data_IF_601869976643
#
_entry.id   IF_601869976643
#
_cell.length_a   1.000
_cell.length_b   1.000
_cell.length_c   1.000
_cell.angle_alpha   90.00
_cell.angle_beta   90.00
_cell.angle_gamma   90.00
#
_symmetry.space_group_name_H-M   'P 1'
#
loop_
_entity.id
_entity.type
_entity.pdbx_description
1 polymer ?
#
# COMPACT_ATOMS: atom_id res chain seq x y z
N UNK A 1 -13.58 -25.25 8.68
CA UNK A 1 -12.92 -24.67 7.48
C UNK A 1 -11.22 -24.37 7.59
N UNK A 2 -10.76 -24.98 6.64
CA UNK A 2 -9.04 -24.51 6.86
C UNK A 2 -8.64 -23.53 5.70
N UNK A 3 -7.57 -22.63 5.80
CA UNK A 3 -7.73 -21.38 4.78
C UNK A 3 -6.13 -21.21 5.26
N UNK A 4 -5.60 -21.62 3.44
CA UNK A 4 -4.17 -21.18 3.47
C UNK A 4 -4.14 -19.67 3.32
N UNK A 5 -3.20 -18.70 3.24
CA UNK A 5 -2.58 -17.44 2.92
C UNK A 5 -1.18 -17.59 2.42
N UNK A 6 -1.56 -17.69 0.93
CA UNK A 6 -0.36 -18.32 -0.01
C UNK A 6 -0.02 -17.06 -0.36
N UNK A 7 1.57 -17.08 0.79
CA UNK A 7 2.48 -15.70 0.29
C UNK A 7 3.51 -15.98 1.60
N UNK A 8 4.78 -15.76 0.69
CA UNK A 8 5.78 -15.58 1.16
C UNK A 8 5.60 -14.23 2.34
N UNK A 9 6.45 -14.65 3.96
CA UNK A 9 6.34 -14.37 5.06
C UNK A 9 7.17 -13.27 4.60
N UNK A 10 6.29 -11.86 4.94
CA UNK A 10 7.02 -10.63 4.81
C UNK A 10 7.22 -10.12 6.10
N UNK A 11 7.99 -9.95 6.98
CA UNK A 11 7.95 -9.44 8.39
C UNK A 11 7.50 -7.78 8.02
N UNK A 12 6.49 -7.70 9.02
CA UNK A 12 5.82 -6.36 9.36
C UNK A 12 4.56 -6.40 7.87
N UNK A 13 4.10 -6.97 7.77
CA UNK A 13 3.08 -6.92 6.38
C UNK A 13 1.83 -6.65 7.72
N UNK A 14 1.99 -5.87 8.09
CA UNK A 14 0.42 -5.75 8.85
C UNK A 14 -1.32 -6.14 8.13
N UNK A 15 -1.43 -6.23 7.18
CA UNK A 15 -2.80 -6.42 6.46
C UNK A 15 -2.66 -8.19 6.70
N UNK A 16 -1.12 -8.43 6.17
CA UNK A 16 -1.93 -9.78 6.44
C UNK A 16 -1.87 -10.26 7.73
N UNK A 17 -0.96 -9.75 8.46
CA UNK A 17 -1.25 -9.61 9.99
C UNK A 17 -2.43 -9.90 11.04
N UNK A 18 -2.94 -8.61 10.61
CA UNK A 18 -4.29 -8.54 11.13
C UNK A 18 -5.27 -9.68 10.27
N UNK A 19 -5.18 -9.43 9.21
CA UNK A 19 -6.19 -10.39 8.48
C UNK A 19 -6.15 -11.95 8.88
N UNK A 20 -4.88 -12.35 9.32
CA UNK A 20 -4.58 -13.68 9.84
C UNK A 20 -5.54 -13.66 11.13
N UNK A 21 -5.19 -12.49 12.13
CA UNK A 21 -5.74 -12.75 13.85
C UNK A 21 -6.91 -12.74 13.33
N UNK A 22 -7.77 -11.82 12.56
CA UNK A 22 -9.29 -11.85 12.41
C UNK A 22 -9.95 -13.19 11.61
N UNK A 23 -9.48 -13.96 11.05
CA UNK A 23 -9.66 -15.18 10.29
C UNK A 23 -9.31 -16.23 10.84
N UNK A 24 -8.62 -16.06 11.77
CA UNK A 24 -8.22 -17.14 13.10
C UNK A 24 -9.63 -17.64 14.10
N UNK A 25 -10.38 -16.42 14.18
CA UNK A 25 -11.60 -16.41 15.04
C UNK A 25 -13.00 -17.33 14.34
N UNK A 26 -12.30 -17.75 13.35
CA UNK A 26 -13.29 -18.19 12.31
C UNK A 26 -13.31 -19.72 11.78
N UNK A 27 -11.95 -19.56 11.62
CA UNK A 27 -11.27 -20.80 11.00
C UNK A 27 -9.41 -21.09 11.22
N UNK A 28 -8.86 -22.61 11.04
CA UNK A 28 -7.62 -22.83 11.32
C UNK A 28 -7.17 -21.65 9.90
N UNK A 29 -6.40 -20.78 10.27
CA UNK A 29 -5.47 -20.07 9.05
C UNK A 29 -4.35 -20.33 9.80
N UNK A 30 -3.44 -20.92 7.91
CA UNK A 30 -2.09 -21.26 8.16
C UNK A 30 -1.50 -19.96 6.85
N UNK A 31 -0.59 -19.27 7.68
CA UNK A 31 0.23 -18.49 6.59
C UNK A 31 1.77 -19.23 6.10
N UNK A 32 1.53 -19.48 4.99
CA UNK A 32 2.75 -20.46 4.59
C UNK A 32 2.39 -20.64 2.94
N UNK A 33 3.92 -20.12 2.10
CA UNK A 33 3.59 -20.39 0.82
C UNK A 33 4.29 -21.64 -0.09
N UNK A 34 5.18 -22.23 0.38
CA UNK A 34 5.42 -23.66 0.73
C UNK A 34 4.79 -24.84 0.55
N UNK A 35 3.48 -24.34 1.70
CA UNK A 35 2.25 -25.31 1.63
C UNK A 35 1.55 -24.98 0.23
N UNK A 36 1.71 -24.03 -0.53
CA UNK A 36 0.59 -23.46 -1.55
C UNK A 36 1.77 -24.70 -2.59
N UNK A 37 2.96 -24.85 -2.59
CA UNK A 37 3.67 -25.51 -3.73
C UNK A 37 3.83 -27.25 -3.48
N UNK A 38 3.44 -27.76 -2.52
CA UNK A 38 3.82 -28.98 -1.84
C UNK A 38 2.12 -29.31 -2.36
N UNK A 39 1.16 -28.54 -2.80
CA UNK A 39 -0.27 -29.03 -3.00
C UNK A 39 -1.17 -30.42 -2.15
N UNK A 40 -1.01 -30.58 -1.36
CA UNK A 40 -1.24 -31.36 -0.01
C UNK A 40 -2.94 -30.88 0.02
N UNK A 41 -3.77 -31.91 -0.20
CA UNK A 41 -5.11 -31.61 0.26
C UNK A 41 -5.64 -31.58 1.86
N UNK A 42 -4.90 -30.22 2.30
CA UNK A 42 -5.76 -29.91 3.76
C UNK A 42 -6.33 -28.70 3.48
N UNK A 43 -6.23 -28.12 2.94
CA UNK A 43 -6.87 -26.81 2.87
C UNK A 43 -8.51 -26.60 2.32
N UNK A 44 -9.75 -26.20 2.76
CA UNK A 44 -10.88 -25.57 2.08
C UNK A 44 -10.76 -24.36 1.00
N UNK A 45 -9.49 -23.33 1.68
CA UNK A 45 -9.45 -21.93 1.07
C UNK A 45 -7.99 -22.24 0.48
N UNK A 46 -7.73 -21.67 -0.44
CA UNK A 46 -6.23 -21.18 -1.12
C UNK A 46 -6.75 -19.59 -1.05
N UNK A 47 -6.15 -18.70 -0.33
CA UNK A 47 -6.12 -17.27 -0.44
C UNK A 47 -4.91 -16.57 -0.49
N UNK A 48 -5.02 -16.03 -2.31
CA UNK A 48 -3.70 -15.37 -2.47
C UNK A 48 -4.31 -13.79 -2.36
N UNK A 49 -3.00 -13.04 -2.42
CA UNK A 49 -3.20 -11.44 -2.04
C UNK A 49 -2.23 -10.71 -3.10
N UNK A 50 -0.84 -11.18 -3.36
CA UNK A 50 0.27 -11.05 -4.26
C UNK A 50 0.98 -11.91 -5.33
N UNK A 51 0.57 -12.49 -6.50
CA UNK A 51 0.74 -13.70 -7.39
C UNK A 51 2.09 -13.63 -7.13
N UNK A 52 3.12 -12.06 -6.99
CA UNK A 52 4.31 -12.63 -7.10
C UNK A 52 5.35 -12.79 -6.22
N UNK A 53 4.30 -13.34 -4.83
CA UNK A 53 4.74 -13.40 -3.57
C UNK A 53 4.34 -14.66 -3.48
N UNK A 54 3.93 -15.71 -4.00
CA UNK A 54 3.36 -17.23 -3.92
C UNK A 54 5.13 -17.77 -3.87
N UNK A 55 6.54 -17.30 -4.21
CA UNK A 55 7.80 -18.22 -3.97
C UNK A 55 8.84 -16.74 -4.36
N UNK A 56 9.38 -17.33 -2.77
CA UNK A 56 10.95 -16.68 -2.91
C UNK A 56 11.69 -16.55 -4.57
N UNK A 57 11.67 -17.70 -5.02
CA UNK A 57 11.74 -17.72 -6.42
C UNK A 57 11.54 -17.35 -7.61
N UNK A 58 9.44 -17.11 -7.51
CA UNK A 58 9.04 -16.59 -8.37
C UNK A 58 9.12 -15.08 -8.33
N UNK A 59 9.05 -14.63 -7.15
CA UNK A 59 9.43 -12.70 -6.84
C UNK A 59 10.83 -12.30 -7.51
N UNK A 60 11.63 -13.45 -7.05
CA UNK A 60 13.22 -13.26 -7.44
C UNK A 60 13.37 -13.17 -9.23
N UNK A 61 12.88 -14.41 -9.70
CA UNK A 61 12.45 -14.06 -11.51
C UNK A 61 12.01 -12.84 -11.69
N UNK A 62 10.76 -12.33 -11.36
CA UNK A 62 9.69 -11.36 -11.60
C UNK A 62 10.63 -9.83 -11.82
N UNK A 63 11.47 -9.40 -10.48
CA UNK A 63 12.21 -8.43 -10.12
C UNK A 63 13.49 -8.77 -10.65
N UNK A 64 13.91 -9.69 -11.19
CA UNK A 64 15.40 -9.46 -12.06
C UNK A 64 15.32 -9.14 -13.45
N UNK A 65 15.49 -7.71 -13.27
CA UNK A 65 15.66 -7.43 -15.10
C UNK A 65 16.27 -8.33 -15.73
N UNK A 66 16.93 -9.16 -16.06
CA UNK A 66 17.30 -9.75 -17.38
C UNK A 66 17.05 -11.44 -17.21
N UNK A 67 16.18 -12.01 -16.36
CA UNK A 67 16.17 -13.07 -16.79
C UNK A 67 14.49 -13.17 -16.58
N UNK A 68 14.24 -14.68 -17.51
CA UNK A 68 12.35 -14.83 -17.54
C UNK A 68 12.31 -15.68 -16.72
N UNK A 69 11.24 -15.84 -16.29
CA UNK A 69 10.54 -16.99 -15.58
C UNK A 69 10.99 -18.21 -16.58
N UNK A 70 11.68 -19.32 -15.86
CA UNK A 70 12.05 -20.86 -16.84
C UNK A 70 10.32 -21.25 -17.05
N UNK A 71 10.61 -22.10 -18.13
CA UNK A 71 9.08 -23.41 -17.96
C UNK A 71 8.66 -23.99 -17.22
N UNK A 72 10.04 -24.64 -16.35
CA UNK A 72 9.78 -25.89 -15.52
C UNK A 72 9.22 -24.89 -14.06
N UNK A 73 9.06 -23.87 -13.95
CA UNK A 73 8.44 -22.97 -13.02
C UNK A 73 7.30 -22.66 -13.21
N UNK A 74 6.99 -21.98 -14.51
CA UNK A 74 5.24 -22.07 -15.04
C UNK A 74 4.58 -23.42 -15.17
N UNK A 75 5.24 -24.42 -15.26
CA UNK A 75 4.52 -25.70 -15.54
C UNK A 75 4.29 -26.19 -14.01
N UNK A 76 5.00 -25.88 -13.11
CA UNK A 76 4.72 -26.14 -11.96
C UNK A 76 3.90 -25.04 -11.21
N UNK A 77 3.84 -23.74 -11.82
CA UNK A 77 2.68 -22.68 -11.26
C UNK A 77 1.53 -22.97 -11.68
N UNK A 78 0.93 -23.83 -12.86
CA UNK A 78 0.36 -24.20 -13.36
C UNK A 78 -0.24 -25.42 -12.92
N UNK A 79 0.46 -26.91 -12.51
CA UNK A 79 0.21 -27.63 -12.12
C UNK A 79 -0.48 -27.70 -10.49
N UNK A 80 0.36 -26.77 -9.66
CA UNK A 80 -0.73 -26.33 -7.93
C UNK A 80 -2.04 -25.42 -8.59
N UNK A 81 -1.80 -24.43 -9.12
CA UNK A 81 -2.77 -23.86 -9.41
C UNK A 81 -4.19 -25.16 -9.80
N UNK A 82 -4.20 -26.09 -10.81
CA UNK A 82 -5.02 -27.07 -11.38
C UNK A 82 -5.45 -28.03 -10.31
N UNK A 83 -4.54 -28.12 -9.39
CA UNK A 83 -4.55 -29.16 -8.11
C UNK A 83 -5.39 -28.22 -7.26
N UNK A 84 -5.19 -26.88 -6.84
CA UNK A 84 -5.91 -26.03 -5.96
C UNK A 84 -7.54 -25.84 -6.64
N UNK A 85 -7.41 -25.55 -7.72
CA UNK A 85 -8.91 -25.30 -8.31
C UNK A 85 -9.57 -26.79 -8.31
N UNK A 86 -9.44 -27.70 -8.07
CA UNK A 86 -9.68 -29.11 -7.65
C UNK A 86 -10.68 -29.63 -6.68
N UNK A 87 -9.33 -28.87 -5.45
CA UNK A 87 -9.80 -29.40 -4.34
C UNK A 87 -9.92 -28.76 -3.21
N UNK A 88 -10.03 -27.58 -3.34
CA UNK A 88 -9.81 -25.80 -2.87
C UNK A 88 -10.89 -25.11 -3.78
N UNK A 89 -11.23 -24.06 -3.11
CA UNK A 89 -11.65 -22.70 -3.56
C UNK A 89 -10.87 -21.73 -3.91
N UNK A 90 -9.72 -20.88 -4.79
CA UNK A 90 -8.55 -20.24 -4.83
C UNK A 90 -9.70 -18.83 -4.92
N UNK A 91 -9.10 -17.87 -3.87
CA UNK A 91 -9.79 -16.48 -3.71
C UNK A 91 -8.37 -15.60 -3.98
N UNK A 92 -8.73 -14.43 -4.91
CA UNK A 92 -7.42 -13.59 -4.49
C UNK A 92 -8.53 -12.34 -4.06
N UNK A 93 -7.25 -11.48 -3.26
CA UNK A 93 -8.08 -9.94 -2.86
C UNK A 93 -7.27 -9.44 -4.01
N UNK A 94 -7.60 -8.76 -4.88
CA UNK A 94 -7.15 -7.29 -5.67
C UNK A 94 -6.55 -5.97 -4.99
N UNK A 95 -5.26 -6.04 -4.51
CA UNK A 95 -4.37 -5.05 -3.84
C UNK A 95 -4.24 -3.99 -4.76
N UNK A 96 -3.91 -4.55 -6.12
CA UNK A 96 -3.33 -3.80 -7.38
C UNK A 96 -4.02 -4.03 -8.48
N UNK A 97 -3.56 -3.55 -9.53
CA UNK A 97 -4.24 -4.05 -11.31
C UNK A 97 -3.10 -5.10 -11.70
N UNK A 98 -1.76 -4.21 -11.05
CA UNK A 98 -0.46 -4.90 -11.27
C UNK A 98 0.08 -4.38 -10.59
N UNK A 99 1.43 -4.85 -9.97
CA UNK A 99 2.56 -4.20 -9.46
C UNK A 99 2.73 -2.93 -9.84
N UNK A 100 3.03 -2.13 -8.34
CA UNK A 100 3.49 -1.26 -8.54
C UNK A 100 4.46 -0.43 -9.50
N UNK A 101 6.23 -1.30 -9.33
CA UNK A 101 7.34 -1.10 -9.61
C UNK A 101 7.28 -1.57 -10.95
N UNK A 102 6.67 -2.62 -11.66
CA UNK A 102 7.10 -3.32 -12.79
C UNK A 102 5.46 -3.87 -13.51
N UNK A 103 5.35 -3.81 -14.51
CA UNK A 103 4.22 -4.18 -15.22
C UNK A 103 4.50 -4.79 -16.79
N UNK A 104 5.68 -5.24 -16.72
CA UNK A 104 5.85 -6.15 -18.05
C UNK A 104 5.02 -7.77 -18.19
N UNK A 105 5.21 -7.60 -19.56
CA UNK A 105 4.90 -8.88 -19.84
C UNK A 105 4.58 -10.44 -19.12
N UNK A 106 5.86 -10.19 -17.95
CA UNK A 106 5.99 -11.65 -17.61
C UNK A 106 4.87 -11.44 -16.08
N UNK A 107 4.38 -10.33 -15.80
CA UNK A 107 3.77 -10.13 -14.63
C UNK A 107 2.18 -9.68 -15.28
N UNK A 108 1.94 -9.43 -16.17
CA UNK A 108 0.59 -9.77 -16.73
C UNK A 108 0.10 -10.82 -16.76
N UNK A 109 1.01 -11.94 -17.58
CA UNK A 109 1.06 -13.19 -17.96
C UNK A 109 0.84 -14.21 -16.56
N UNK A 110 1.56 -13.71 -15.61
CA UNK A 110 1.30 -14.89 -14.43
C UNK A 110 0.33 -14.09 -13.38
N UNK A 111 -0.25 -12.79 -13.56
CA UNK A 111 -1.95 -12.40 -12.81
C UNK A 111 -3.05 -13.14 -13.91
N UNK A 112 -2.74 -13.25 -15.53
CA UNK A 112 -4.12 -13.42 -15.94
C UNK A 112 -4.30 -14.92 -15.99
N UNK A 113 -2.68 -15.55 -15.96
CA UNK A 113 -2.73 -16.82 -14.92
C UNK A 113 -3.52 -17.75 -13.80
N UNK A 114 -2.94 -16.75 -12.84
CA UNK A 114 -3.97 -16.85 -11.66
C UNK A 114 -4.81 -16.85 -11.57
N UNK A 115 -5.84 -15.59 -12.15
CA UNK A 115 -7.11 -15.62 -12.50
C UNK A 115 -7.88 -16.18 -12.91
N UNK A 116 -7.51 -17.16 -14.26
CA UNK A 116 -7.77 -18.29 -14.67
C UNK A 116 -8.46 -19.81 -13.81
N UNK A 117 -8.02 -19.33 -12.38
CA UNK A 117 -8.22 -20.39 -11.71
C UNK A 117 -8.67 -20.14 -10.26
N UNK A 118 -8.92 -18.48 -10.40
CA UNK A 118 -9.39 -18.28 -9.24
C UNK A 118 -11.18 -18.22 -9.17
N UNK A 119 -11.72 -18.94 -7.97
CA UNK A 119 -13.21 -18.57 -7.83
C UNK A 119 -13.71 -17.24 -8.10
N UNK A 120 -13.13 -16.63 -7.29
CA UNK A 120 -13.43 -15.25 -6.00
C UNK A 120 -12.59 -14.40 -6.16
N UNK A 121 -12.74 -12.80 -6.86
CA UNK A 121 -11.88 -12.20 -6.36
C UNK A 121 -12.66 -10.76 -5.27
N UNK A 122 -11.85 -10.89 -4.28
CA UNK A 122 -12.35 -9.83 -3.38
C UNK A 122 -11.60 -8.03 -4.36
N UNK A 123 -12.17 -7.28 -3.82
CA UNK A 123 -12.04 -5.56 -4.20
C UNK A 123 -12.59 -4.94 -3.18
N UNK A 124 -11.45 -3.88 -3.10
CA UNK A 124 -11.86 -2.66 -2.52
C UNK A 124 -13.28 -2.25 -2.29
N UNK A 125 -13.04 -1.50 -3.55
CA UNK A 125 -14.56 -0.92 -4.14
C UNK A 125 -14.61 -1.38 -5.77
N UNK A 126 -16.34 -0.74 -5.96
CA UNK A 126 -16.56 -0.96 -7.13
C UNK A 126 -16.05 -0.75 -8.37
N UNK A 127 -15.04 0.44 -8.27
CA UNK A 127 -14.24 0.34 -9.52
C UNK A 127 -13.46 -0.48 -9.91
N UNK A 128 -12.97 -1.11 -8.78
CA UNK A 128 -11.88 -2.27 -9.60
C UNK A 128 -12.50 -3.87 -9.94
N UNK A 129 -13.83 -3.38 -9.73
CA UNK A 129 -14.73 -4.76 -10.11
C UNK A 129 -14.67 -4.50 -11.78
N UNK A 130 -15.29 -3.04 -12.11
CA UNK A 130 -15.35 -2.68 -13.66
C UNK A 130 -14.46 -2.51 -14.64
N UNK A 131 -13.03 -2.15 -13.59
CA UNK A 131 -12.04 -2.36 -14.42
C UNK A 131 -11.44 -3.80 -14.62
N UNK A 132 -11.49 -4.19 -13.90
CA UNK A 132 -11.73 -6.18 -13.70
C UNK A 132 -11.76 -6.60 -14.90
N UNK A 133 -13.86 -6.19 -15.47
CA UNK A 133 -14.29 -6.53 -16.17
C UNK A 133 -13.74 -6.49 -17.89
N UNK A 134 -13.59 -4.97 -17.69
CA UNK A 134 -12.89 -4.37 -18.91
C UNK A 134 -11.58 -4.97 -19.38
N UNK A 135 -10.73 -5.69 -18.38
CA UNK A 135 -9.35 -5.67 -18.53
C UNK A 135 -9.14 -7.51 -18.87
N UNK A 136 -10.51 -7.90 -18.35
CA UNK A 136 -10.80 -9.53 -18.43
C UNK A 136 -12.03 -9.91 -18.89
N UNK A 137 -12.24 -9.44 -19.93
CA UNK A 137 -13.86 -10.47 -19.85
C UNK A 137 -14.07 -11.57 -20.40
N UNK A 138 -13.14 -12.23 -20.85
CA UNK A 138 -13.01 -13.90 -20.87
C UNK A 138 -13.36 -14.51 -19.53
N UNK A 139 -12.98 -14.05 -18.30
CA UNK A 139 -13.21 -14.37 -16.58
C UNK A 139 -14.23 -14.49 -16.14
N UNK A 140 -15.78 -14.78 -16.97
CA UNK A 140 -16.99 -14.44 -16.50
C UNK A 140 -17.16 -15.13 -15.45
N UNK A 141 -16.52 -16.53 -15.61
CA UNK A 141 -16.72 -17.71 -14.29
C UNK A 141 -16.47 -16.90 -13.12
N UNK A 142 -15.53 -15.94 -12.68
CA UNK A 142 -15.00 -15.45 -11.28
C UNK A 142 -16.68 -14.36 -10.85
N UNK A 143 -16.31 -14.78 -9.58
CA UNK A 143 -17.28 -14.56 -8.17
C UNK A 143 -16.79 -13.63 -7.99
N UNK A 144 -17.26 -11.91 -8.20
CA UNK A 144 -16.57 -10.50 -7.69
C UNK A 144 -17.74 -10.01 -6.44
N UNK A 145 -16.70 -9.67 -5.55
CA UNK A 145 -17.32 -9.14 -4.22
C UNK A 145 -16.69 -7.65 -3.50
N UNK A 146 -17.35 -7.07 -2.98
CA UNK A 146 -16.05 -5.84 -2.59
C UNK A 146 -16.10 -6.58 -0.67
N UNK A 147 -15.06 -6.38 -0.47
CA UNK A 147 -15.06 -6.64 1.01
C UNK A 147 -14.09 -5.12 1.11
N UNK A 148 -14.50 -4.04 1.66
CA UNK A 148 -13.64 -2.60 2.38
C UNK A 148 -12.15 -3.40 3.06
N UNK A 149 -10.79 -2.34 2.58
CA UNK A 149 -9.73 -2.59 3.47
C UNK A 149 -9.67 -2.75 4.59
N UNK A 150 -9.52 -3.50 5.74
CA UNK A 150 -9.30 -3.39 7.21
C UNK A 150 -9.10 -2.28 7.90
N UNK A 151 -9.41 -1.39 9.05
CA UNK A 151 -9.09 -0.93 9.62
C UNK A 151 -7.39 -1.47 10.32
N UNK A 152 -6.94 -0.45 10.87
CA UNK A 152 -5.52 -0.83 11.46
C UNK A 152 -5.63 -0.59 13.19
N UNK A 153 -6.68 -0.82 13.68
CA UNK A 153 -7.34 -0.92 14.88
C UNK A 153 -6.00 -0.95 16.06
N UNK A 154 -5.09 -2.58 15.78
CA UNK A 154 -4.38 -2.78 16.37
C UNK A 154 -3.22 -2.25 16.34
N UNK A 155 -3.06 -1.14 15.80
CA UNK A 155 -1.87 -0.63 16.02
C UNK A 155 -2.40 0.43 17.01
N UNK A 156 -1.12 0.77 18.15
CA UNK A 156 -0.91 1.88 19.39
C UNK A 156 -1.68 3.26 18.64
N UNK A 157 -3.27 3.55 19.72
CA UNK A 157 -3.19 4.94 19.35
C UNK A 157 -3.42 5.82 21.12
N UNK A 158 -2.25 5.98 21.65
CA UNK A 158 -2.24 6.12 23.23
C UNK A 158 -2.11 7.47 23.50
N UNK A 159 -1.65 8.10 22.30
CA UNK A 159 -1.31 9.81 22.38
C UNK A 159 -2.84 10.97 22.11
N UNK A 160 -3.15 12.00 22.32
CA UNK A 160 -3.68 12.56 22.12
C UNK A 160 -2.99 13.75 21.45
N UNK A 161 -3.29 14.41 20.42
CA UNK A 161 -2.75 15.40 19.54
C UNK A 161 -1.64 16.52 20.18
N UNK A 162 -2.45 16.72 21.17
CA UNK A 162 -1.23 17.55 21.61
C UNK A 162 0.21 16.45 22.55
N UNK A 163 -0.01 15.64 23.12
CA UNK A 163 1.10 14.95 23.34
C UNK A 163 1.96 14.48 22.15
N UNK A 164 1.19 13.95 21.12
CA UNK A 164 1.79 13.78 19.64
C UNK A 164 2.40 14.60 19.26
N UNK A 165 1.66 16.50 19.45
CA UNK A 165 2.38 17.66 18.94
C UNK A 165 4.10 17.53 20.05
N UNK A 166 3.48 17.53 21.32
CA UNK A 166 4.68 17.97 22.03
C UNK A 166 6.19 16.72 21.26
N UNK A 167 5.78 15.34 21.11
CA UNK A 167 6.64 14.54 21.14
C UNK A 167 7.71 14.83 19.97
N UNK A 168 6.72 15.26 18.99
CA UNK A 168 7.44 15.71 17.41
C UNK A 168 8.10 17.10 18.17
N UNK A 169 7.91 17.52 18.51
CA UNK A 169 8.23 19.39 18.97
C UNK A 169 7.51 19.84 17.51
N UNK A 170 6.41 19.81 17.55
CA UNK A 170 5.71 20.62 16.80
C UNK A 170 4.68 21.93 17.11
N UNK A 171 4.76 22.92 16.49
CA UNK A 171 3.88 23.86 17.26
C UNK A 171 2.42 23.58 17.00
N UNK A 172 1.44 23.77 18.59
CA UNK A 172 0.43 23.49 18.73
C UNK A 172 -0.55 24.36 18.28
N UNK A 173 -0.39 25.24 17.18
CA UNK A 173 -1.31 26.33 16.54
C UNK A 173 -1.25 25.86 15.27
N UNK A 174 -0.04 25.15 14.64
CA UNK A 174 -0.16 25.05 13.00
C UNK A 174 -1.14 23.96 12.47
N UNK A 175 -1.34 24.51 11.33
CA UNK A 175 -1.89 23.14 10.25
C UNK A 175 -0.75 22.18 10.05
N UNK A 176 -1.68 20.67 10.23
CA UNK A 176 -0.34 19.86 9.76
C UNK A 176 -0.52 18.74 8.71
N UNK A 177 -0.17 18.57 7.71
CA UNK A 177 0.03 17.73 6.55
C UNK A 177 0.89 16.15 7.12
N UNK A 178 0.53 15.32 7.17
CA UNK A 178 1.30 13.95 6.70
C UNK A 178 0.62 13.35 5.40
N UNK A 179 2.07 12.62 4.94
CA UNK A 179 2.07 11.79 4.00
C UNK A 179 2.52 10.73 4.84
N UNK A 180 2.07 9.39 4.64
CA UNK A 180 2.76 8.36 5.48
C UNK A 180 2.61 7.31 4.72
N UNK A 181 4.01 7.05 4.95
CA UNK A 181 4.53 5.50 3.67
C UNK A 181 5.51 6.38 2.91
N UNK A 182 6.16 5.38 2.30
CA UNK A 182 6.83 5.41 1.31
C UNK A 182 6.55 6.61 0.27
N UNK A 183 7.36 7.52 0.03
CA UNK A 183 7.37 8.51 -0.90
C UNK A 183 8.13 8.45 -2.26
N UNK A 184 8.02 8.26 -3.36
CA UNK A 184 8.55 8.46 -4.83
C UNK A 184 8.55 9.82 -5.30
N UNK A 185 10.23 9.70 -6.55
CA UNK A 185 10.41 10.98 -6.50
C UNK A 185 9.00 12.08 -7.21
N UNK A 186 8.47 11.24 -8.14
CA UNK A 186 7.31 11.91 -8.76
C UNK A 186 6.25 12.62 -8.43
N UNK A 187 5.99 12.02 -7.03
CA UNK A 187 4.69 12.11 -6.37
C UNK A 187 5.48 13.62 -5.09
N UNK A 188 6.48 14.02 -5.33
CA UNK A 188 6.82 15.16 -4.41
C UNK A 188 6.35 16.56 -5.10
N UNK A 189 6.73 16.86 -6.09
CA UNK A 189 5.83 18.24 -6.57
C UNK A 189 4.26 18.04 -6.58
N UNK A 190 3.74 16.94 -6.31
CA UNK A 190 2.08 17.26 -6.28
C UNK A 190 1.97 17.40 -4.34
N UNK A 191 2.82 16.81 -3.20
CA UNK A 191 2.79 16.74 -2.50
C UNK A 191 3.78 18.49 -1.68
N UNK A 192 4.20 19.45 -2.52
CA UNK A 192 4.78 20.11 -2.43
C UNK A 192 3.70 21.23 -2.63
N UNK A 193 3.12 21.38 -3.77
CA UNK A 193 1.57 21.49 -4.29
C UNK A 193 0.47 21.78 -3.30
N UNK A 194 0.44 20.67 -2.61
CA UNK A 194 -0.58 20.32 -1.88
C UNK A 194 -0.28 21.06 -0.35
N UNK A 195 0.52 21.02 -0.23
CA UNK A 195 1.12 21.86 1.27
C UNK A 195 1.14 23.75 0.99
N UNK A 196 1.70 23.92 -0.39
CA UNK A 196 1.69 25.23 -0.79
C UNK A 196 0.20 25.87 -0.63
N UNK A 197 -0.81 25.01 -0.98
CA UNK A 197 -2.19 25.58 -0.89
C UNK A 197 -2.83 25.55 1.01
N UNK A 198 -1.77 24.91 1.40
CA UNK A 198 -2.63 25.63 2.92
C UNK A 198 -2.24 26.87 3.26
N UNK A 199 -3.43 27.19 3.62
CA UNK A 199 -3.60 28.71 4.18
C UNK A 199 -2.78 29.54 4.93
N UNK A 200 -2.59 28.28 6.19
CA UNK A 200 -2.06 28.65 7.33
C UNK A 200 0.21 28.79 7.30
N UNK A 201 -0.25 30.13 7.62
CA UNK A 201 1.51 30.41 7.67
C UNK A 201 2.25 29.46 8.73
N UNK A 202 1.73 28.50 9.63
CA UNK A 202 2.55 27.88 10.54
C UNK A 202 2.54 26.66 10.08
N UNK A 203 2.12 26.19 9.45
CA UNK A 203 1.52 24.94 8.46
C UNK A 203 3.13 24.38 8.29
N UNK A 204 2.63 23.05 9.18
CA UNK A 204 3.64 21.66 8.68
C UNK A 204 3.89 20.94 7.83
N UNK A 205 4.50 20.34 7.20
CA UNK A 205 4.71 18.81 6.13
C UNK A 205 4.98 17.48 7.44
N UNK A 206 4.69 16.91 7.81
CA UNK A 206 5.11 15.53 7.72
C UNK A 206 5.44 14.38 6.89
N UNK A 207 6.64 14.32 6.31
CA UNK A 207 6.65 13.10 5.61
C UNK A 207 7.91 12.62 5.31
N UNK A 208 7.71 11.20 6.79
CA UNK A 208 8.86 10.72 7.15
C UNK A 208 9.07 10.15 5.99
N UNK A 209 8.74 8.98 4.91
CA UNK A 209 9.21 8.13 3.49
C UNK A 209 9.82 9.42 2.75
N UNK A 210 10.40 10.53 2.69
CA UNK A 210 10.58 11.17 1.95
C UNK A 210 12.05 11.46 2.06
N UNK A 211 12.70 11.02 1.15
CA UNK A 211 13.82 10.18 1.12
C UNK A 211 15.03 11.72 0.12
N UNK A 212 16.48 11.97 1.02
CA UNK A 212 16.94 12.87 0.61
C UNK A 212 18.07 12.20 -0.13
N UNK A 213 18.14 12.69 -1.80
CA UNK A 213 18.85 11.78 -2.86
C UNK A 213 20.16 11.93 -2.06
N UNK A 214 21.62 11.30 -1.84
CA UNK A 214 22.42 11.35 -2.09
C UNK A 214 23.17 12.64 -2.73
N UNK A 215 23.94 13.36 -2.78
CA UNK A 215 24.05 14.07 -4.00
C UNK A 215 25.42 13.28 -4.84
N UNK A 216 25.86 13.72 -6.08
CA UNK A 216 27.11 13.03 -6.66
C UNK A 216 27.86 14.23 -6.22
N UNK A 217 29.22 13.79 -5.34
CA UNK A 217 30.20 14.24 -5.12
C UNK A 217 31.47 13.40 -5.25
N UNK A 218 32.39 14.03 -6.04
CA UNK A 218 33.51 12.39 -5.95
C UNK A 218 34.08 12.53 -4.81
N UNK A 219 34.52 12.90 -3.85
CA UNK A 219 35.02 12.70 -2.15
C UNK A 219 34.09 11.93 -1.45
N UNK A 220 34.06 10.83 -1.41
CA UNK A 220 33.14 9.90 -0.58
C UNK A 220 33.00 10.25 0.98
N UNK A 221 34.35 10.84 1.74
CA UNK A 221 34.01 11.55 2.84
C UNK A 221 33.24 13.06 3.12
N UNK A 222 33.74 14.13 1.84
CA UNK A 222 32.57 14.93 1.78
C UNK A 222 31.48 15.04 1.66
N UNK A 223 30.96 13.78 0.73
CA UNK A 223 29.74 13.33 0.14
C UNK A 223 28.80 12.72 1.54
N UNK A 224 30.02 12.08 2.21
CA UNK A 224 28.57 11.91 3.47
C UNK A 224 28.33 12.61 4.52
N UNK A 225 29.56 13.75 4.52
CA UNK A 225 29.66 15.07 5.65
C UNK A 225 28.22 15.85 5.12
N UNK A 226 28.03 15.97 3.73
CA UNK A 226 27.24 16.65 3.17
C UNK A 226 25.84 16.23 3.15
N UNK A 227 25.64 14.92 3.02
CA UNK A 227 24.45 14.13 3.27
C UNK A 227 23.81 14.67 4.92
N UNK A 228 24.74 13.83 5.74
CA UNK A 228 24.35 13.87 6.85
C UNK A 228 23.59 15.10 7.63
N UNK A 229 24.62 16.37 7.41
CA UNK A 229 24.24 17.68 7.31
C UNK A 229 22.96 18.29 6.29
N UNK A 230 22.59 17.36 5.08
CA UNK A 230 21.04 17.68 4.79
C UNK A 230 20.08 16.76 5.69
N UNK A 231 20.30 15.89 5.84
CA UNK A 231 19.66 14.78 6.59
C UNK A 231 19.50 15.52 7.72
N UNK A 232 20.17 16.22 8.65
CA UNK A 232 20.15 16.90 9.56
C UNK A 232 19.52 17.82 10.03
N UNK A 233 19.40 18.87 8.69
CA UNK A 233 18.64 19.41 8.48
C UNK A 233 16.85 19.33 8.24
N UNK A 234 16.76 18.44 7.58
CA UNK A 234 15.83 18.30 6.71
C UNK A 234 14.65 17.57 8.27
N UNK A 235 15.45 16.84 9.31
CA UNK A 235 14.49 16.10 10.42
C UNK A 235 14.10 17.26 11.23
N UNK A 236 14.96 18.57 11.60
CA UNK A 236 15.11 19.44 12.05
C UNK A 236 14.19 20.64 11.96
N UNK A 237 14.09 20.52 10.48
CA UNK A 237 13.20 21.79 9.52
C UNK A 237 11.59 22.04 10.74
N UNK A 238 11.79 22.94 11.12
CA UNK A 238 9.99 23.40 11.66
C UNK A 238 8.89 23.33 10.53
N UNK A 239 9.13 23.27 9.34
CA UNK A 239 8.05 23.55 8.63
C UNK A 239 8.18 21.84 7.41
N UNK A 240 9.15 21.61 7.12
CA UNK A 240 9.38 20.29 6.41
C UNK A 240 10.31 19.02 7.06
N UNK A 241 8.99 18.31 7.92
CA UNK A 241 10.02 17.34 8.56
C UNK A 241 9.67 15.80 7.56
N UNK A 242 11.13 15.48 6.97
CA UNK A 242 11.55 14.72 5.77
C UNK A 242 12.38 14.13 6.02
N UNK A 243 12.45 12.90 5.60
CA UNK A 243 14.05 11.84 5.64
C UNK A 243 14.11 11.45 7.04
N UNK A 244 12.92 11.39 8.04
CA UNK A 244 12.88 10.66 9.24
C UNK A 244 13.06 9.11 9.56
N UNK A 245 13.34 8.53 8.17
CA UNK A 245 13.18 6.83 8.47
C UNK A 245 12.16 6.13 8.14
N UNK A 246 12.28 4.88 8.64
CA UNK A 246 11.15 4.09 8.87
C UNK A 246 10.38 4.13 10.40
N UNK A 247 9.27 4.54 10.60
CA UNK A 247 8.43 4.77 11.36
C UNK A 247 7.79 3.31 12.11
N UNK A 248 8.43 3.24 13.24
CA UNK A 248 7.81 1.87 14.05
C UNK A 248 6.46 1.83 14.47
N UNK A 249 6.01 0.85 14.44
CA UNK A 249 4.54 0.57 14.64
C UNK A 249 3.90 1.04 15.76
N UNK A 250 5.22 0.79 16.85
CA UNK A 250 4.57 1.94 18.26
C UNK A 250 5.00 2.98 17.86
N UNK A 251 5.38 3.88 16.94
CA UNK A 251 5.42 5.38 17.20
C UNK A 251 4.23 5.83 16.06
N UNK A 252 3.55 4.79 15.41
CA UNK A 252 3.23 5.21 14.34
C UNK A 252 2.13 6.55 14.41
N UNK A 253 1.05 6.38 15.90
CA UNK A 253 0.37 6.92 16.45
C UNK A 253 0.62 8.27 16.98
N UNK A 254 2.07 8.71 17.26
CA UNK A 254 2.74 10.64 17.48
C UNK A 254 2.30 11.21 16.27
N UNK A 255 3.03 10.42 15.15
CA UNK A 255 2.75 11.30 13.47
C UNK A 255 1.68 11.47 12.98
N UNK A 256 0.46 10.13 13.06
CA UNK A 256 -1.07 10.14 12.62
C UNK A 256 -1.82 11.69 13.71
N UNK A 257 -1.40 11.09 14.91
CA UNK A 257 -2.42 12.19 15.61
C UNK A 257 -1.99 13.62 15.97
N UNK A 258 -0.51 13.63 15.37
CA UNK A 258 -0.25 14.90 15.27
C UNK A 258 -0.77 15.87 14.21
N UNK A 259 -0.81 14.98 13.06
CA UNK A 259 -1.55 15.72 11.66
C UNK A 259 -3.25 16.07 12.13
N UNK A 260 -3.32 17.16 11.14
CA UNK A 260 -4.84 17.88 10.98
C UNK A 260 -5.65 17.02 9.75
N UNK A 261 -4.81 16.49 8.73
CA UNK A 261 -5.32 15.39 7.43
C UNK A 261 -4.08 14.80 7.03
N UNK A 262 -4.50 13.25 6.46
CA UNK A 262 -3.73 12.81 5.57
C UNK A 262 -3.85 13.13 3.98
N UNK A 263 -2.68 12.87 3.23
CA UNK A 263 -2.52 13.49 2.02
C UNK A 263 -2.30 12.52 0.92
N UNK A 264 -3.06 12.06 0.03
CA UNK A 264 -2.67 10.20 -0.30
C UNK A 264 -1.86 10.95 -1.65
N UNK A 265 -0.38 11.04 -2.33
CA UNK A 265 0.02 11.89 -3.67
C UNK A 265 0.06 10.66 -4.78
N UNK A 266 -1.09 9.76 -4.52
CA UNK A 266 -1.34 8.27 -5.35
C UNK A 266 -1.72 8.74 -6.13
N UNK A 267 -1.29 8.85 -7.78
CA UNK A 267 -1.97 8.96 -8.98
C UNK A 267 -2.77 8.46 -9.64
N UNK A 268 -1.72 7.17 -9.95
CA UNK A 268 -1.96 6.12 -10.88
C UNK A 268 -2.14 4.65 -9.78
N UNK A 269 -2.52 4.76 -8.66
CA UNK A 269 -2.42 3.50 -7.86
C UNK A 269 -4.29 3.18 -7.86
N UNK A 270 -4.49 1.90 -8.18
CA UNK A 270 -5.83 1.36 -7.62
C UNK A 270 -6.32 2.14 -6.24
N UNK A 271 -5.85 1.26 -5.25
CA UNK A 271 -6.13 1.50 -3.81
C UNK A 271 -4.95 1.96 -2.97
N UNK A 272 -5.24 2.71 -1.57
CA UNK A 272 -4.01 2.74 -0.65
C UNK A 272 -4.67 2.45 0.65
N UNK A 273 -3.66 1.70 1.20
CA UNK A 273 -4.28 1.21 2.41
C UNK A 273 -4.12 2.82 3.80
N UNK A 274 -3.16 3.80 3.41
CA UNK A 274 -3.43 4.84 4.03
C UNK A 274 -5.12 5.84 3.99
N UNK A 275 -5.62 5.26 3.18
CA UNK A 275 -7.62 6.02 3.47
C UNK A 275 -7.73 5.35 4.46
N UNK A 276 -7.81 3.52 5.37
CA UNK A 276 -8.20 3.46 5.93
C UNK A 276 -7.26 3.82 7.68
N UNK A 277 -6.02 3.89 7.22
CA UNK A 277 -5.65 3.87 8.10
C UNK A 277 -5.72 5.49 8.91
N UNK A 278 -5.39 6.55 7.96
CA UNK A 278 -6.24 7.70 7.84
C UNK A 278 -7.61 7.74 9.13
N UNK A 279 -8.34 6.88 8.49
CA UNK A 279 -9.57 6.87 9.43
C UNK A 279 -9.81 6.26 10.17
N UNK A 280 -8.53 5.20 10.88
CA UNK A 280 -8.17 4.39 11.77
C UNK A 280 -7.91 5.83 12.99
N UNK A 281 -7.27 6.30 12.50
CA UNK A 281 -6.58 7.75 13.55
C UNK A 281 -7.84 9.00 13.40
N UNK A 282 -9.39 8.94 12.99
CA UNK A 282 -9.99 10.14 13.28
C UNK A 282 -9.22 11.30 12.07
N UNK A 283 -8.68 10.86 11.21
CA UNK A 283 -7.93 11.97 9.64
C UNK A 283 -9.02 12.48 8.54
N UNK A 284 -9.09 13.61 8.17
CA UNK A 284 -9.96 13.93 7.01
C UNK A 284 -8.68 13.51 6.51
N UNK A 285 -9.01 12.44 5.15
CA UNK A 285 -8.12 12.15 3.86
C UNK A 285 -8.39 13.15 2.69
N UNK A 286 -7.24 13.49 1.73
CA UNK A 286 -7.36 13.72 0.58
C UNK A 286 -6.27 13.41 -0.17
N UNK A 287 -7.07 12.62 -1.36
CA UNK A 287 -6.61 12.06 -2.67
C UNK A 287 -7.01 11.73 -4.04
N UNK A 288 -6.70 11.65 -5.14
CA UNK A 288 -7.35 11.18 -5.65
C UNK A 288 -8.17 11.05 -5.88
N UNK A 289 -9.41 11.37 -7.43
CA UNK A 289 -10.48 11.34 -7.32
C UNK A 289 -11.32 10.00 -8.56
N UNK A 290 -9.92 9.39 -8.56
CA UNK A 290 -10.19 7.95 -9.62
C UNK A 290 -9.66 7.20 -9.08
N UNK A 291 -9.82 5.91 -8.82
CA UNK A 291 -9.55 4.77 -9.11
C UNK A 291 -10.76 3.96 -8.00
N UNK A 292 -10.25 3.16 -7.13
CA UNK A 292 -10.81 3.04 -5.86
C UNK A 292 -10.75 3.96 -4.62
N UNK A 293 -9.93 4.57 -4.69
CA UNK A 293 -9.27 5.64 -3.66
C UNK A 293 -10.12 6.59 -3.59
N UNK A 294 -10.39 7.44 -5.48
CA UNK A 294 -11.58 8.47 -5.77
C UNK A 294 -12.68 7.66 -5.03
N UNK A 295 -13.73 6.53 -5.20
CA UNK A 295 -14.44 6.16 -4.79
C UNK A 295 -14.80 6.07 -3.25
N UNK A 296 -13.92 5.41 -2.51
CA UNK A 296 -13.53 4.94 -1.29
C UNK A 296 -13.85 6.55 -0.91
N UNK A 297 -13.26 7.51 -1.44
CA UNK A 297 -12.91 9.23 -0.36
C UNK A 297 -14.50 10.29 -0.48
N UNK A 298 -14.90 9.92 -1.79
CA UNK A 298 -16.22 10.48 -2.03
C UNK A 298 -17.55 9.72 -1.24
N UNK A 299 -17.48 8.23 -1.54
CA UNK A 299 -18.49 8.11 -0.05
C UNK A 299 -18.34 8.13 1.01
N UNK A 300 -17.31 8.50 1.42
CA UNK A 300 -17.35 8.74 2.72
C UNK A 300 -16.91 10.39 3.23
N UNK A 301 -17.28 10.93 2.08
CA UNK A 301 -16.89 12.64 2.06
C UNK A 301 -15.70 13.12 1.98
N UNK A 302 -14.75 12.50 2.13
CA UNK A 302 -13.53 13.41 2.15
C UNK A 302 -13.16 13.78 0.99
N UNK A 303 -12.42 14.90 0.89
CA UNK A 303 -12.14 15.31 -0.26
C UNK A 303 -11.11 14.79 -0.99
N UNK A 304 -11.42 15.04 -2.53
CA UNK A 304 -10.48 14.60 -3.68
C UNK A 304 -10.44 15.24 -4.60
N UNK A 305 -8.51 15.43 -5.28
CA UNK A 305 -8.61 16.18 -6.58
C UNK A 305 -8.55 15.51 -7.64
N UNK A 306 -8.38 16.19 -8.76
CA UNK A 306 -8.65 15.64 -10.09
C UNK A 306 -6.98 15.52 -10.51
N UNK A 307 -6.56 14.62 -10.77
CA UNK A 307 -5.00 14.82 -11.41
C UNK A 307 -4.76 15.43 -12.55
N UNK A 308 -3.28 16.24 -12.70
CA UNK A 308 -3.45 17.25 -13.92
C UNK A 308 -4.01 18.45 -13.19
N UNK A 309 -4.80 18.80 -12.71
CA UNK A 309 -6.05 20.21 -12.33
C UNK A 309 -5.19 20.73 -10.45
N UNK A 310 -4.13 21.45 -11.41
CA UNK A 310 -3.42 22.65 -10.32
C UNK A 310 -4.49 22.95 -8.82
N UNK A 311 -5.90 23.35 -9.90
CA UNK A 311 -6.97 24.31 -8.73
C UNK A 311 -7.55 23.48 -7.96
N UNK A 312 -7.62 22.16 -8.28
CA UNK A 312 -8.35 21.19 -7.90
C UNK A 312 -7.66 20.36 -6.36
N UNK A 313 -6.13 20.40 -6.75
CA UNK A 313 -5.65 20.37 -5.58
C UNK A 313 -5.77 20.99 -4.59
N UNK A 314 -5.84 22.47 -5.05
CA UNK A 314 -5.80 23.72 -3.80
C UNK A 314 -7.04 23.67 -3.10
N UNK A 315 -8.33 23.45 -3.93
CA UNK A 315 -9.67 23.54 -3.74
C UNK A 315 -10.04 21.96 -2.38
N UNK A 316 -9.60 21.01 -2.83
CA UNK A 316 -9.34 20.15 -2.37
C UNK A 316 -8.50 20.17 -0.68
N UNK A 317 -7.49 21.01 -0.68
CA UNK A 317 -6.79 21.28 0.66
C UNK A 317 -7.74 22.78 1.90
N UNK A 318 -8.31 23.22 1.33
CA UNK A 318 -8.85 24.43 1.44
C UNK A 318 -10.06 24.00 2.60
#
# INVERSE_FOLDING_TARGET
MKVLIACISTPGNRYLLDLKSGLSTHAEVVWDADAFWNCQNEFDIIHIHWPEYLSFELESYLYKASESIPNKIWDKTINCLEYWSKNSKIILTRHNALPHTRKDEQFQKLYKLIYKYTSIVIHFANYSIEQFKQWYPDLEHIKHVVIPHQNYASLPNNSTKQEAREYLNIDKSGKVMIVFGGIKDHEKPLIKKAFNAIPDKNKVLLAPGWKIPRRKISYIRLRECVWNFEVWMAKNNNRFRTNLGFIKEEDAHYYLNAADFLFIPRTSELNSGNITLGFTFGLVVVGTDTADIGEILKETGNPTFTVGNSKSVANAIK
#
